data_IF_100809233390
#
_entry.id   IF_100809233390
#
_cell.length_a   1.000
_cell.length_b   1.000
_cell.length_c   1.000
_cell.angle_alpha   90.00
_cell.angle_beta   90.00
_cell.angle_gamma   90.00
#
_symmetry.space_group_name_H-M   'P 1'
#
loop_
_entity.id
_entity.type
_entity.pdbx_description
1 polymer ?
#
# COMPACT_ATOMS: atom_id res chain seq x y z
N UNK A 1 4.91 11.86 31.55
CA UNK A 1 4.23 12.75 30.41
C UNK A 1 3.97 11.97 29.18
N UNK A 2 2.72 10.95 28.89
CA UNK A 2 3.04 10.79 27.81
C UNK A 2 2.89 12.14 26.90
N UNK A 3 3.66 11.88 25.49
CA UNK A 3 3.24 13.18 24.87
C UNK A 3 2.51 12.36 23.57
N UNK A 4 1.07 13.26 23.22
CA UNK A 4 0.44 12.81 22.15
C UNK A 4 0.53 12.67 20.83
N UNK A 5 1.79 12.11 20.28
CA UNK A 5 2.42 12.54 19.12
C UNK A 5 2.33 11.05 18.20
N UNK A 6 1.92 10.96 17.03
CA UNK A 6 1.45 9.75 16.40
C UNK A 6 2.42 10.19 14.78
N UNK A 7 2.72 8.89 14.43
CA UNK A 7 3.27 8.69 13.45
C UNK A 7 3.25 7.35 12.67
N UNK A 8 3.92 7.76 11.07
CA UNK A 8 3.37 6.76 9.86
C UNK A 8 5.22 6.08 9.62
N UNK A 9 5.18 4.91 9.74
CA UNK A 9 6.34 4.42 8.84
C UNK A 9 6.24 4.52 7.61
N UNK A 10 7.03 4.61 6.66
CA UNK A 10 7.41 4.22 5.70
C UNK A 10 8.91 4.03 5.01
N UNK A 11 9.39 3.38 4.32
CA UNK A 11 10.71 2.80 3.75
C UNK A 11 10.93 4.34 3.07
N UNK A 12 12.23 4.48 3.13
CA UNK A 12 13.00 5.34 2.77
C UNK A 12 14.22 5.27 1.97
N UNK A 13 14.67 6.03 0.67
CA UNK A 13 15.75 5.92 0.17
C UNK A 13 16.99 5.73 0.89
N UNK A 14 17.21 4.08 -0.06
CA UNK A 14 18.33 3.00 0.56
C UNK A 14 17.74 1.89 1.42
N UNK A 15 16.76 2.25 1.89
CA UNK A 15 15.87 0.66 2.65
C UNK A 15 15.70 1.02 4.26
N UNK A 16 16.13 2.43 4.61
CA UNK A 16 15.68 2.79 5.87
C UNK A 16 14.32 3.35 5.90
N UNK A 17 14.24 3.27 7.21
CA UNK A 17 12.67 3.91 7.69
C UNK A 17 12.58 5.33 8.20
N UNK A 18 11.55 5.59 7.77
CA UNK A 18 11.15 7.25 8.09
C UNK A 18 9.86 7.49 8.77
N UNK A 19 10.16 8.23 9.89
CA UNK A 19 8.93 8.21 10.56
C UNK A 19 8.35 10.09 9.83
N UNK A 20 6.72 9.45 9.74
CA UNK A 20 6.02 11.12 9.17
C UNK A 20 5.12 11.42 10.32
N UNK A 21 5.29 12.35 10.67
CA UNK A 21 4.54 12.77 11.89
C UNK A 21 2.85 12.97 11.64
N UNK A 22 2.05 12.39 12.40
CA UNK A 22 0.52 12.34 11.86
C UNK A 22 -0.37 12.93 13.02
N UNK A 23 -1.42 13.41 12.64
CA UNK A 23 -2.88 13.64 13.86
C UNK A 23 -3.21 12.07 13.87
N UNK A 24 -3.74 12.52 14.95
CA UNK A 24 -4.64 11.74 15.92
C UNK A 24 -6.27 10.57 15.12
N UNK A 25 -6.66 11.61 14.07
CA UNK A 25 -7.50 10.85 13.17
C UNK A 25 -6.82 9.86 12.03
N UNK A 26 -6.03 10.65 11.76
CA UNK A 26 -4.77 9.73 10.72
C UNK A 26 -4.33 8.35 11.11
N UNK A 27 -3.89 8.51 12.44
CA UNK A 27 -3.46 7.29 13.28
C UNK A 27 -4.56 6.15 13.74
N UNK A 28 -6.01 6.34 13.87
CA UNK A 28 -6.58 5.73 14.30
C UNK A 28 -6.92 4.69 13.01
N UNK A 29 -6.31 4.93 11.50
CA UNK A 29 -6.96 4.01 11.16
C UNK A 29 -4.91 3.41 10.68
N UNK A 30 -5.16 1.93 9.30
CA UNK A 30 -3.68 2.19 8.73
C UNK A 30 -4.09 1.21 7.18
N UNK A 31 -3.15 1.74 6.71
CA UNK A 31 -3.25 1.24 4.96
C UNK A 31 -2.83 -0.16 5.40
N UNK A 32 -3.26 -0.60 3.97
CA UNK A 32 -3.01 -2.71 4.33
C UNK A 32 -2.94 -3.33 3.26
N UNK A 33 -2.33 -3.28 2.10
CA UNK A 33 -1.72 -3.92 1.17
C UNK A 33 -2.14 -5.81 1.43
N UNK A 34 -3.05 -6.00 -0.29
CA UNK A 34 -4.04 -7.17 -0.11
C UNK A 34 -2.86 -8.06 -0.35
N UNK A 35 -1.98 -9.18 0.26
CA UNK A 35 -1.22 -10.06 -0.88
C UNK A 35 -1.62 -11.59 -0.60
N UNK A 36 -3.20 -11.67 -0.17
CA UNK A 36 -3.57 -12.74 -0.81
C UNK A 36 -5.30 -12.63 -0.32
N UNK A 37 -5.84 -13.73 -1.24
CA UNK A 37 -7.32 -13.49 -1.18
C UNK A 37 -7.45 -15.14 -1.06
N UNK A 38 -8.45 -15.83 -0.29
CA UNK A 38 -8.63 -17.29 -0.40
C UNK A 38 -10.38 -17.77 0.28
N UNK A 39 -10.81 -17.89 -1.13
CA UNK A 39 -12.12 -18.41 -0.55
C UNK A 39 -12.11 -19.21 1.04
N UNK A 40 -13.10 -18.40 1.74
CA UNK A 40 -13.11 -18.90 3.41
C UNK A 40 -15.08 -20.00 2.79
N UNK A 41 -14.99 -20.65 4.39
CA UNK A 41 -16.33 -21.06 4.02
C UNK A 41 -17.13 -20.27 4.78
N UNK A 42 -18.89 -20.79 3.50
CA UNK A 42 -20.02 -19.73 4.02
C UNK A 42 -19.94 -18.59 3.00
N UNK A 43 -19.15 -18.69 1.67
CA UNK A 43 -19.22 -17.61 0.44
C UNK A 43 -18.38 -16.35 1.12
N UNK A 44 -17.93 -16.48 1.87
CA UNK A 44 -16.87 -15.42 2.41
C UNK A 44 -15.74 -15.53 2.01
N UNK A 45 -14.53 -14.49 1.59
CA UNK A 45 -13.17 -14.18 1.37
C UNK A 45 -12.08 -13.88 2.42
N UNK A 46 -11.25 -14.68 2.87
CA UNK A 46 -10.39 -14.29 3.52
C UNK A 46 -9.34 -13.62 2.87
N UNK A 47 -8.75 -12.22 3.01
CA UNK A 47 -8.13 -11.48 2.53
C UNK A 47 -6.70 -11.30 4.01
N UNK A 48 -5.57 -11.67 3.32
CA UNK A 48 -4.20 -11.53 4.19
C UNK A 48 -3.40 -10.08 3.77
N UNK A 49 -3.18 -9.43 4.26
CA UNK A 49 -2.69 -8.09 4.59
C UNK A 49 -1.20 -7.98 5.03
N UNK A 50 -0.26 -7.13 4.39
CA UNK A 50 0.97 -7.30 3.74
C UNK A 50 1.60 -7.54 5.79
N UNK A 51 0.83 -6.76 6.45
CA UNK A 51 1.45 -6.27 7.90
C UNK A 51 1.31 -7.61 8.81
N UNK A 52 0.54 -8.51 7.97
CA UNK A 52 0.60 -10.17 8.84
C UNK A 52 -1.21 -10.29 9.34
N UNK A 53 -2.10 -9.48 8.57
CA UNK A 53 -3.31 -9.10 9.78
C UNK A 53 -4.36 -9.60 8.22
N UNK A 54 -5.04 -10.46 9.03
CA UNK A 54 -6.35 -10.94 8.30
C UNK A 54 -7.88 -10.39 8.41
N UNK A 55 -8.67 -10.00 7.38
CA UNK A 55 -10.04 -9.72 7.33
C UNK A 55 -10.70 -10.54 6.77
N UNK A 56 -12.41 -11.00 7.15
CA UNK A 56 -13.26 -11.71 6.19
C UNK A 56 -14.24 -10.93 5.92
N UNK A 57 -14.54 -10.68 4.14
CA UNK A 57 -15.40 -9.95 3.75
C UNK A 57 -16.27 -10.34 2.73
N UNK A 58 -17.24 -10.14 1.61
CA UNK A 58 -17.81 -10.83 0.76
C UNK A 58 -16.69 -10.57 -0.52
N UNK A 59 -16.28 -10.94 -1.66
CA UNK A 59 -15.87 -11.01 -2.81
C UNK A 59 -15.64 -9.62 -3.08
N UNK A 60 -14.51 -8.79 -2.61
CA UNK A 60 -14.85 -7.11 -2.97
C UNK A 60 -13.54 -6.74 -3.30
N UNK A 61 -12.69 -7.44 -2.69
CA UNK A 61 -10.99 -6.71 -3.12
C UNK A 61 -10.31 -7.53 -3.88
N UNK A 62 -9.24 -7.20 -4.38
CA UNK A 62 -8.38 -7.99 -5.25
C UNK A 62 -7.18 -8.26 -4.85
N UNK A 63 -6.11 -9.02 -5.39
CA UNK A 63 -4.70 -9.13 -4.77
C UNK A 63 -4.45 -7.62 -5.29
N UNK A 64 -3.26 -6.98 -4.64
CA UNK A 64 -2.03 -6.00 -5.00
C UNK A 64 -2.95 -4.64 -4.67
N UNK A 65 -4.40 -4.97 -4.08
CA UNK A 65 -5.22 -3.82 -3.66
C UNK A 65 -4.62 -3.63 -2.44
N UNK A 66 -4.95 -1.83 -2.22
CA UNK A 66 -4.57 -1.32 -0.65
C UNK A 66 -6.00 -0.80 -0.63
N UNK A 67 -6.15 -1.04 1.03
CA UNK A 67 -7.28 -1.04 1.96
C UNK A 67 -6.96 -0.49 3.20
N UNK A 68 -7.77 0.69 3.50
CA UNK A 68 -7.59 1.89 5.26
C UNK A 68 -8.59 0.95 6.30
N UNK A 69 -8.19 0.48 7.49
CA UNK A 69 -8.37 -1.00 8.34
C UNK A 69 -8.75 -0.04 9.18
N UNK A 70 -9.61 0.53 10.05
CA UNK A 70 -9.29 1.10 11.72
C UNK A 70 -9.27 0.08 12.50
N UNK A 71 -8.14 0.53 13.30
CA UNK A 71 -7.24 -0.33 13.97
C UNK A 71 -7.97 -0.67 15.38
N UNK A 72 -9.23 -0.27 15.79
CA UNK A 72 -10.22 -0.24 16.87
C UNK A 72 -11.10 -1.83 16.17
N UNK A 73 -11.87 -1.65 15.31
CA UNK A 73 -13.29 -2.12 15.17
C UNK A 73 -12.49 -3.03 13.46
N UNK A 74 -11.68 -2.89 13.26
CA UNK A 74 -11.19 -3.96 11.68
C UNK A 74 -12.00 -3.77 11.10
N UNK A 75 -12.78 -2.90 10.67
CA UNK A 75 -13.51 -2.27 9.72
C UNK A 75 -12.84 -1.56 8.76
N UNK A 76 -13.16 -1.55 6.90
CA UNK A 76 -12.64 -1.26 6.12
C UNK A 76 -12.87 -0.09 5.84
N UNK A 77 -12.27 1.04 5.74
CA UNK A 77 -13.01 3.05 5.19
C UNK A 77 -12.64 3.33 4.31
N UNK A 78 -11.86 2.69 3.58
CA UNK A 78 -11.11 2.66 2.12
C UNK A 78 -10.26 1.69 1.40
N UNK A 79 -10.75 1.74 -0.08
CA UNK A 79 -10.03 0.60 -0.89
C UNK A 79 -9.63 1.78 -1.86
N UNK A 80 -8.46 0.77 -2.20
CA UNK A 80 -7.30 1.78 -3.17
C UNK A 80 -7.04 0.29 -4.58
N UNK A 81 -8.05 0.40 -5.58
CA UNK A 81 -7.58 -0.77 -6.56
C UNK A 81 -6.25 -0.77 -7.05
N UNK A 82 -5.95 -1.76 -7.02
CA UNK A 82 -3.93 -1.85 -8.00
C UNK A 82 -4.58 -1.90 -9.79
N UNK A 83 -4.37 -1.02 -10.15
CA UNK A 83 -4.97 -0.55 -11.75
C UNK A 83 -3.95 0.75 -12.11
N UNK A 84 -3.86 0.76 -13.60
CA UNK A 84 -3.11 1.69 -14.84
C UNK A 84 -4.08 2.84 -13.61
N UNK A 85 -2.65 3.92 -13.05
CA UNK A 85 -2.93 5.62 -13.12
C UNK A 85 -3.49 5.48 -11.54
N UNK A 86 -3.40 4.62 -11.22
CA UNK A 86 -3.15 4.72 -9.29
C UNK A 86 -1.87 4.79 -8.97
N UNK A 87 -1.75 5.73 -7.77
CA UNK A 87 -0.69 6.16 -7.02
C UNK A 87 -0.28 5.36 -5.80
N UNK A 88 1.02 5.05 -6.32
CA UNK A 88 2.01 4.36 -5.42
C UNK A 88 3.15 4.40 -5.05
N UNK A 89 3.46 3.98 -3.95
CA UNK A 89 4.87 4.18 -3.43
C UNK A 89 5.62 2.54 -3.42
N UNK A 90 6.54 2.61 -3.78
CA UNK A 90 7.60 1.63 -3.91
C UNK A 90 8.08 1.43 -2.34
N UNK A 91 8.03 -0.11 -1.62
CA UNK A 91 8.38 -0.16 -0.27
C UNK A 91 9.62 -1.21 -0.06
N UNK A 92 9.99 -1.61 -1.34
CA UNK A 92 11.30 -2.12 -1.60
C UNK A 92 12.23 -2.19 -2.35
N UNK A 93 13.41 -2.61 -2.92
CA UNK A 93 14.36 -2.40 -3.78
C UNK A 93 15.22 -1.29 -3.91
N UNK A 94 15.62 -1.46 -5.32
CA UNK A 94 16.51 -0.15 -5.57
C UNK A 94 15.69 1.21 -5.54
N UNK A 95 13.96 1.21 -5.54
CA UNK A 95 13.42 2.21 -5.71
C UNK A 95 12.33 2.92 -4.45
N UNK A 96 12.47 2.53 -3.40
CA UNK A 96 12.31 2.04 -1.97
C UNK A 96 12.23 3.64 -1.26
N UNK A 97 10.93 4.13 -0.97
CA UNK A 97 10.89 5.76 -0.58
C UNK A 97 10.15 6.44 -1.93
N UNK A 98 10.25 5.82 -3.23
CA UNK A 98 10.20 6.21 -4.59
C UNK A 98 8.38 6.36 -4.13
N UNK A 99 7.80 7.71 -4.60
CA UNK A 99 6.40 7.67 -5.90
C UNK A 99 5.81 7.94 -6.66
N UNK A 100 5.20 7.29 -7.43
CA UNK A 100 4.77 7.90 -8.72
C UNK A 100 3.46 7.29 -9.12
N UNK A 101 2.55 7.61 -10.58
CA UNK A 101 1.61 6.69 -10.93
C UNK A 101 1.70 5.66 -11.68
N UNK A 102 1.20 4.79 -11.49
CA UNK A 102 1.28 3.28 -12.80
C UNK A 102 0.67 3.40 -13.66
N UNK A 103 2.10 3.50 -14.71
CA UNK A 103 1.67 3.69 -16.14
C UNK A 103 1.07 2.36 -16.62
N UNK A 104 2.12 1.36 -16.51
CA UNK A 104 1.47 -0.11 -16.82
C UNK A 104 1.56 -1.43 -16.24
N UNK A 105 0.92 -2.02 -16.04
CA UNK A 105 0.94 -3.28 -15.32
C UNK A 105 1.69 -4.39 -16.05
N UNK A 106 3.01 -5.16 -16.05
CA UNK A 106 2.86 -6.28 -17.02
C UNK A 106 2.77 -7.49 -16.19
N UNK A 107 1.87 -8.31 -16.56
CA UNK A 107 1.49 -9.59 -16.27
C UNK A 107 2.62 -10.88 -16.74
N UNK A 108 3.44 -11.07 -16.05
CA UNK A 108 4.09 -12.62 -16.55
C UNK A 108 3.65 -13.63 -16.43
N UNK A 109 3.66 -14.71 -17.90
CA UNK A 109 2.66 -15.79 -18.10
C UNK A 109 3.71 -16.85 -16.62
N UNK A 110 2.79 -17.38 -15.82
CA UNK A 110 3.50 -18.38 -15.02
C UNK A 110 4.00 -17.78 -13.76
N UNK A 111 5.26 -18.31 -13.29
CA UNK A 111 5.43 -18.17 -11.72
C UNK A 111 6.74 -17.18 -11.90
N UNK A 112 7.23 -15.92 -12.90
CA UNK A 112 7.80 -15.19 -13.29
C UNK A 112 7.08 -14.05 -12.60
N UNK A 113 7.86 -12.72 -11.54
CA UNK A 113 7.37 -11.27 -11.26
C UNK A 113 6.45 -10.93 -12.37
N UNK A 114 5.19 -10.39 -11.88
CA UNK A 114 4.88 -9.01 -12.95
C UNK A 114 5.28 -8.09 -12.17
N UNK A 115 5.96 -7.33 -13.41
CA UNK A 115 6.60 -5.63 -13.32
C UNK A 115 5.35 -4.65 -13.58
N UNK A 116 6.08 -3.74 -12.73
CA UNK A 116 5.18 -2.25 -13.01
C UNK A 116 5.89 -1.01 -13.42
N UNK A 117 5.59 -0.64 -14.13
CA UNK A 117 5.92 0.84 -14.55
C UNK A 117 5.93 2.17 -13.75
N UNK A 118 6.17 2.87 -13.42
CA UNK A 118 5.88 3.92 -12.58
C UNK A 118 6.12 4.95 -12.98
N UNK A 119 5.34 6.19 -13.46
CA UNK A 119 5.32 7.47 -13.62
C UNK A 119 5.62 9.17 -13.07
N UNK A 120 6.60 9.01 -12.93
CA UNK A 120 6.66 10.65 -11.68
C UNK A 120 6.57 11.87 -12.97
N UNK A 121 6.51 12.89 -12.18
CA UNK A 121 6.36 14.29 -12.58
C UNK A 121 7.82 14.81 -12.95
N UNK A 122 8.50 14.21 -11.92
CA UNK A 122 10.12 14.35 -12.64
C UNK A 122 11.01 13.51 -12.85
N UNK A 123 11.26 13.69 -13.91
CA UNK A 123 12.43 12.19 -14.94
C UNK A 123 12.00 11.06 -15.16
N UNK A 124 11.94 9.88 -15.69
CA UNK A 124 12.10 8.80 -16.63
C UNK A 124 10.75 7.81 -15.74
N UNK A 125 10.84 7.91 -14.50
CA UNK A 125 10.03 6.93 -13.50
C UNK A 125 10.83 5.98 -13.08
N UNK A 126 10.40 4.41 -12.90
CA UNK A 126 11.26 3.60 -12.84
C UNK A 126 10.55 2.55 -13.05
N UNK A 127 11.05 1.38 -13.18
CA UNK A 127 9.98 -0.03 -13.31
C UNK A 127 10.98 -1.28 -11.51
N UNK A 128 9.64 -1.71 -11.67
CA UNK A 128 9.76 -2.77 -10.35
C UNK A 128 8.91 -3.49 -10.77
N UNK A 129 8.69 -4.47 -9.59
CA UNK A 129 8.06 -5.70 -9.20
C UNK A 129 6.96 -5.42 -8.83
N UNK A 130 5.66 -5.78 -9.44
CA UNK A 130 4.13 -5.52 -8.78
C UNK A 130 4.19 -5.92 -7.01
N UNK A 131 4.66 -6.87 -6.34
CA UNK A 131 4.85 -6.99 -5.16
C UNK A 131 6.11 -5.71 -3.70
N UNK A 132 6.82 -4.96 -4.76
CA UNK A 132 7.17 -4.19 -4.30
C UNK A 132 6.76 -2.70 -4.37
N UNK A 133 5.17 -2.10 -4.84
CA UNK A 133 4.14 -1.27 -4.80
C UNK A 133 3.41 -1.55 -3.78
N UNK A 134 2.83 -0.33 -3.08
CA UNK A 134 1.63 -0.49 -2.37
C UNK A 134 1.12 0.30 -3.22
N UNK A 135 -0.19 0.50 -3.35
CA UNK A 135 -1.07 1.66 -3.92
C UNK A 135 -1.68 2.59 -2.58
N UNK A 136 -1.06 4.07 -2.88
CA UNK A 136 -1.67 4.89 -1.30
C UNK A 136 -2.85 5.71 -2.36
N UNK A 137 -2.77 6.80 -1.15
CA UNK A 137 -3.45 7.70 -1.54
C UNK A 137 -2.74 9.28 -1.11
N UNK A 138 -3.08 10.40 -2.07
CA UNK A 138 -2.44 11.76 -1.57
C UNK A 138 -2.11 11.67 -0.26
N UNK A 139 -3.20 11.26 0.40
CA UNK A 139 -3.11 11.25 2.21
C UNK A 139 -1.66 10.70 2.66
N UNK A 140 -0.90 10.29 1.93
CA UNK A 140 0.37 9.52 2.18
C UNK A 140 1.36 9.81 1.59
N UNK A 141 1.10 10.94 1.00
CA UNK A 141 2.61 11.30 0.13
C UNK A 141 3.11 12.62 1.09
N UNK A 142 2.69 13.56 1.89
CA UNK A 142 3.27 14.48 2.79
C UNK A 142 4.42 13.63 3.95
N UNK A 143 5.45 13.91 3.31
CA UNK A 143 6.75 13.90 3.64
C UNK A 143 6.86 15.88 4.10
N UNK A 144 6.45 15.91 5.84
CA UNK A 144 6.64 16.83 6.36
C UNK A 144 7.41 18.42 5.94
N UNK A 145 6.97 19.12 5.02
CA UNK A 145 7.77 20.59 5.03
C UNK A 145 7.08 21.42 6.18
N UNK A 146 7.30 21.37 6.98
CA UNK A 146 7.23 22.44 8.01
C UNK A 146 8.67 22.61 8.87
#
# INVERSE_FOLDING_TARGET
TEREEYYRVFPSEGGRLSLTAIDEDSAASRLGKVVGKRQASGGQFQYTLHDGATLHAADEYDGGDSIVVDNETTEVVAHFPYEEGALVTAVDGAHAGEIGEIETIRVTPGSGDNAVVVAQDEGDGFETIADYVVVIDENFTDGGDD
#
